data_IF_215279150114
#
_entry.id   IF_215279150114
#
_cell.length_a   1.000
_cell.length_b   1.000
_cell.length_c   1.000
_cell.angle_alpha   90.00
_cell.angle_beta   90.00
_cell.angle_gamma   90.00
#
_symmetry.space_group_name_H-M   'P 1'
#
loop_
_entity.id
_entity.type
_entity.pdbx_description
1 polymer ?
#
# COMPACT_ATOMS: atom_id res chain seq x y z
N UNK A 1 35.26 -2.21 -19.60
CA UNK A 1 35.31 -2.77 -18.25
C UNK A 1 33.66 -1.77 -17.75
N UNK A 2 33.38 -3.27 -17.79
CA UNK A 2 32.90 -3.55 -16.46
C UNK A 2 32.27 -2.39 -15.20
N UNK A 3 30.73 -1.83 -15.53
CA UNK A 3 30.24 -0.88 -15.12
C UNK A 3 29.27 -1.81 -14.44
N UNK A 4 29.15 -3.25 -14.78
CA UNK A 4 28.03 -3.91 -13.82
C UNK A 4 28.29 -4.01 -12.70
N UNK A 5 28.92 -3.32 -12.17
CA UNK A 5 29.76 -3.29 -10.44
C UNK A 5 28.68 -2.57 -9.49
N UNK A 6 27.49 -2.03 -10.78
CA UNK A 6 26.63 -1.30 -9.43
C UNK A 6 25.47 -2.01 -9.16
N UNK A 7 25.34 -3.34 -10.42
CA UNK A 7 24.20 -3.70 -10.12
C UNK A 7 23.49 -4.62 -9.57
N UNK A 8 24.56 -4.62 -8.43
CA UNK A 8 24.48 -5.73 -7.43
C UNK A 8 23.86 -5.14 -6.03
N UNK A 9 23.37 -4.29 -5.52
CA UNK A 9 22.62 -3.99 -4.11
C UNK A 9 21.79 -2.77 -3.73
N UNK A 10 20.77 -2.38 -4.96
CA UNK A 10 20.01 -1.47 -4.71
C UNK A 10 18.82 -1.97 -5.05
N UNK A 11 18.40 -3.15 -4.79
CA UNK A 11 17.03 -3.65 -5.27
C UNK A 11 16.34 -3.67 -3.73
N UNK A 12 16.61 -2.95 -2.48
CA UNK A 12 16.21 -3.36 -0.95
C UNK A 12 15.91 -1.70 -0.47
N UNK A 13 16.05 -1.31 -0.79
CA UNK A 13 16.09 0.31 -0.46
C UNK A 13 15.01 1.14 -0.42
N UNK A 14 13.93 0.83 -0.88
CA UNK A 14 12.85 1.94 -0.88
C UNK A 14 11.64 0.74 -0.29
N UNK A 15 10.92 1.52 0.34
CA UNK A 15 9.93 1.23 1.69
C UNK A 15 8.41 1.47 0.82
N UNK A 16 7.50 1.28 1.87
CA UNK A 16 6.39 1.43 1.39
C UNK A 16 5.98 2.83 0.91
N UNK A 17 5.80 4.05 1.75
CA UNK A 17 5.86 4.83 1.76
C UNK A 17 7.06 5.88 0.85
N UNK A 18 7.62 5.45 1.06
CA UNK A 18 8.33 6.23 -0.03
C UNK A 18 8.08 6.10 -1.55
N UNK A 19 7.47 4.83 -1.99
CA UNK A 19 6.85 4.86 -3.13
C UNK A 19 5.85 4.96 -3.27
N UNK A 20 5.03 4.84 -2.22
CA UNK A 20 3.46 5.82 -2.55
C UNK A 20 3.48 7.40 -2.56
N UNK A 21 4.54 8.27 -2.68
CA UNK A 21 4.86 9.23 -1.87
C UNK A 21 5.15 9.72 -3.34
N UNK A 22 6.27 8.89 -3.79
CA UNK A 22 6.56 9.28 -5.19
C UNK A 22 5.65 9.16 -6.61
N UNK A 23 4.42 8.11 -6.37
CA UNK A 23 3.63 8.50 -7.52
C UNK A 23 2.09 9.28 -7.08
N UNK A 24 2.03 9.35 -5.90
CA UNK A 24 1.18 10.94 -5.01
C UNK A 24 1.31 11.74 -6.20
N UNK A 25 3.22 11.96 -5.86
CA UNK A 25 3.59 13.20 -6.90
C UNK A 25 3.74 13.32 -8.08
N UNK A 26 3.63 12.06 -8.90
CA UNK A 26 3.63 11.33 -10.70
C UNK A 26 2.21 11.80 -10.56
N UNK A 27 1.25 10.99 -10.24
CA UNK A 27 -0.60 11.18 -11.07
C UNK A 27 -0.68 12.72 -10.32
N UNK A 28 -0.50 13.29 -9.31
CA UNK A 28 -1.03 14.75 -9.63
C UNK A 28 -0.65 15.85 -11.25
N UNK A 29 -2.13 16.19 -11.11
CA UNK A 29 -1.85 16.71 -12.33
C UNK A 29 -2.19 16.12 -13.93
N UNK A 30 -1.96 14.68 -13.72
CA UNK A 30 -2.08 13.93 -15.23
C UNK A 30 -3.40 13.33 -14.95
N UNK A 31 -3.76 12.51 -13.83
CA UNK A 31 -5.37 11.34 -13.72
C UNK A 31 -6.36 12.52 -12.83
N UNK A 32 -7.41 12.10 -13.47
CA UNK A 32 -8.57 13.12 -13.01
C UNK A 32 -9.07 13.18 -11.33
N UNK A 33 -9.65 14.40 -10.77
CA UNK A 33 -9.55 14.59 -9.42
C UNK A 33 -9.97 13.34 -8.64
N UNK A 34 -10.94 12.55 -9.31
CA UNK A 34 -11.72 11.42 -8.55
C UNK A 34 -10.60 10.58 -8.07
N UNK A 35 -9.79 9.33 -8.97
CA UNK A 35 -8.79 9.15 -9.16
C UNK A 35 -7.49 9.47 -8.27
N UNK A 36 -7.03 10.87 -8.31
CA UNK A 36 -6.25 11.10 -7.16
C UNK A 36 -6.62 10.97 -5.46
N UNK A 37 -7.90 11.11 -5.36
CA UNK A 37 -9.05 10.97 -4.18
C UNK A 37 -9.08 9.67 -3.76
N UNK A 38 -9.48 8.74 -4.72
CA UNK A 38 -9.39 7.28 -4.63
C UNK A 38 -7.72 6.57 -4.23
N UNK A 39 -6.83 7.06 -4.69
CA UNK A 39 -5.24 7.10 -4.40
C UNK A 39 -4.87 7.14 -3.08
N UNK A 40 -5.46 8.82 -2.48
CA UNK A 40 -5.31 9.28 -1.31
C UNK A 40 -5.85 8.22 -0.49
N UNK A 41 -6.97 7.77 -0.02
CA UNK A 41 -8.17 6.81 0.56
C UNK A 41 -6.91 5.73 0.96
N UNK A 42 -6.58 4.91 -0.54
CA UNK A 42 -6.10 3.86 0.04
C UNK A 42 -4.69 4.02 0.37
N UNK A 43 -4.22 4.97 0.24
CA UNK A 43 -2.65 5.80 1.12
C UNK A 43 -3.33 6.04 2.90
N UNK A 44 -4.22 6.30 3.34
CA UNK A 44 -4.96 6.18 4.40
C UNK A 44 -4.81 5.11 5.07
N UNK A 45 -5.73 4.01 4.46
CA UNK A 45 -5.74 2.44 4.23
C UNK A 45 -4.23 1.69 5.17
N UNK A 46 -3.64 2.07 4.05
CA UNK A 46 -2.05 1.31 4.07
C UNK A 46 -1.45 2.02 5.32
N UNK A 47 -1.31 3.24 5.87
CA UNK A 47 -1.06 3.62 7.20
C UNK A 47 -1.73 3.81 8.22
N UNK A 48 -3.03 3.08 8.21
CA UNK A 48 -3.72 2.64 9.37
C UNK A 48 -3.01 1.23 9.40
N UNK A 49 -3.55 0.29 8.51
CA UNK A 49 -2.86 -1.07 8.53
C UNK A 49 -1.66 -1.03 9.26
N UNK A 50 -0.67 -0.29 9.02
CA UNK A 50 1.00 -0.12 9.14
C UNK A 50 0.70 -0.06 10.78
N UNK A 51 0.00 1.07 11.52
CA UNK A 51 -0.05 1.35 12.66
C UNK A 51 -0.88 0.28 13.71
N UNK A 52 -1.51 -1.06 12.92
CA UNK A 52 -1.92 -2.18 13.67
C UNK A 52 -0.64 -2.76 13.98
N UNK A 53 -0.46 -3.22 12.83
CA UNK A 53 0.80 -4.38 13.23
C UNK A 53 2.07 -3.25 13.53
N UNK A 54 2.23 -1.94 14.32
CA UNK A 54 2.90 -1.89 15.06
C UNK A 54 4.44 -1.04 14.15
N UNK A 55 4.15 -0.88 12.98
CA UNK A 55 5.15 -0.16 11.80
C UNK A 55 5.09 1.22 11.17
N UNK A 56 5.66 1.79 11.09
CA UNK A 56 6.30 3.23 10.67
C UNK A 56 6.20 2.92 9.64
N UNK A 57 6.76 2.24 9.20
CA UNK A 57 6.95 2.00 7.26
C UNK A 57 7.51 0.61 7.14
N UNK A 58 7.82 -0.11 5.75
CA UNK A 58 8.17 -1.58 5.10
C UNK A 58 8.61 -1.74 4.03
N UNK A 59 10.05 -2.24 4.01
CA UNK A 59 10.83 -2.20 2.77
C UNK A 59 9.51 -3.05 1.44
N UNK A 60 9.90 -2.95 0.62
CA UNK A 60 9.54 -3.33 -0.52
C UNK A 60 9.24 -4.89 -0.76
N UNK A 61 10.54 -5.38 -0.30
CA UNK A 61 10.96 -6.64 -0.43
C UNK A 61 10.26 -7.43 0.88
N UNK A 62 9.76 -6.65 1.56
CA UNK A 62 8.76 -7.12 2.61
C UNK A 62 7.70 -7.80 2.92
N UNK A 63 7.03 -7.24 1.21
CA UNK A 63 5.61 -7.08 0.92
C UNK A 63 5.27 -8.41 0.60
N UNK A 64 5.38 -9.53 1.75
CA UNK A 64 4.97 -11.10 1.30
C UNK A 64 3.59 -11.45 0.91
N UNK A 65 3.29 -12.39 0.60
CA UNK A 65 2.00 -13.17 0.67
C UNK A 65 0.99 -13.05 2.08
N UNK A 66 1.90 -12.91 3.36
CA UNK A 66 1.36 -12.65 4.41
C UNK A 66 0.79 -11.46 4.52
N UNK A 67 1.66 -10.70 4.13
CA UNK A 67 1.42 -9.23 4.39
C UNK A 67 0.15 -8.64 3.43
N UNK A 68 0.22 -9.10 2.41
CA UNK A 68 -1.37 -8.77 1.77
C UNK A 68 -2.50 -9.78 2.16
N UNK A 69 -2.63 -11.01 2.60
CA UNK A 69 -3.89 -11.50 3.45
C UNK A 69 -3.94 -10.88 4.54
N UNK A 70 -2.91 -10.38 5.15
CA UNK A 70 -3.52 -9.53 6.85
C UNK A 70 -3.73 -7.92 6.28
N UNK A 71 -3.47 -7.44 5.33
CA UNK A 71 -3.89 -6.46 4.81
C UNK A 71 -5.29 -6.31 4.42
N UNK A 72 -5.46 -7.47 3.75
CA UNK A 72 -6.86 -7.61 3.57
C UNK A 72 -8.14 -7.61 4.20
N UNK A 73 -7.19 -8.58 5.15
CA UNK A 73 -8.11 -8.90 6.32
C UNK A 73 -8.17 -7.82 7.18
N UNK A 74 -7.57 -6.79 7.37
CA UNK A 74 -8.07 -5.42 7.49
C UNK A 74 -8.80 -4.34 7.40
N UNK A 75 -8.70 -4.28 5.86
CA UNK A 75 -9.83 -3.72 4.84
C UNK A 75 -11.35 -4.39 5.29
N UNK A 76 -11.44 -5.69 5.47
CA UNK A 76 -12.85 -6.21 5.31
C UNK A 76 -13.10 -6.31 6.67
N UNK A 77 -12.48 -5.63 8.11
CA UNK A 77 -12.85 -5.73 9.46
C UNK A 77 -12.54 -3.83 9.42
N UNK A 78 -12.05 -3.22 8.71
CA UNK A 78 -12.00 -1.99 8.82
C UNK A 78 -13.63 -1.27 8.05
N UNK A 79 -13.91 -1.92 7.28
CA UNK A 79 -15.51 -1.33 6.37
C UNK A 79 -16.42 -2.34 7.10
N UNK A 80 -17.23 -2.22 8.02
CA UNK A 80 -18.15 -3.36 8.16
C UNK A 80 -19.91 -3.52 7.61
N UNK A 81 -19.30 -3.06 6.47
CA UNK A 81 -20.39 -2.86 5.84
C UNK A 81 -20.71 -3.19 4.79
N UNK A 82 -20.96 -4.61 4.17
CA UNK A 82 -22.12 -5.29 3.33
C UNK A 82 -22.86 -6.71 3.40
N UNK A 83 -21.69 -7.44 4.56
CA UNK A 83 -22.31 -8.80 4.41
C UNK A 83 -22.84 -9.28 5.54
N UNK A 84 -23.87 -8.67 6.20
CA UNK A 84 -24.50 -9.37 7.41
C UNK A 84 -26.41 -8.43 7.62
N UNK A 85 -26.40 -8.43 6.18
CA UNK A 85 -28.54 -8.30 6.15
C UNK A 85 -28.66 -8.91 4.96
N UNK A 86 -28.42 -10.11 4.85
CA UNK A 86 -29.57 -11.15 3.66
C UNK A 86 -29.24 -12.18 3.84
N UNK A 87 -29.73 -12.69 5.34
CA UNK A 87 -30.44 -14.08 5.98
C UNK A 87 -31.51 -13.58 6.85
N UNK A 88 -32.41 -13.99 7.13
CA UNK A 88 -33.08 -15.00 6.18
C UNK A 88 -35.00 -14.11 5.98
N UNK A 89 -35.83 -15.85 6.07
CA UNK A 89 -36.65 -14.83 4.54
C UNK A 89 -37.88 -14.23 4.63
#
# INVERSE_FOLDING_TARGET
>A
MVKDYFMGDEKSTKTLIHLMKYHSQKINGTLAKGTIQNFQITEGYVLKFLKTIKLKDIYLSRLNYKFICDFESFLFQYYPGRTSQSDEP
#
